data_IF_675266863757
#
_entry.id   IF_675266863757
#
_cell.length_a   1.000
_cell.length_b   1.000
_cell.length_c   1.000
_cell.angle_alpha   90.00
_cell.angle_beta   90.00
_cell.angle_gamma   90.00
#
_symmetry.space_group_name_H-M   'P 1'
#
loop_
_entity.id
_entity.type
_entity.pdbx_description
1 polymer ?
#
# COMPACT_ATOMS: atom_id res chain seq x y z
N UNK A 1 14.14 22.75 19.67
CA UNK A 1 14.03 23.01 18.33
C UNK A 1 15.20 21.87 17.35
N UNK A 2 15.43 20.89 17.98
CA UNK A 2 16.60 20.14 17.02
C UNK A 2 16.05 18.76 16.18
N UNK A 3 14.40 18.32 16.54
CA UNK A 3 14.65 16.58 16.57
C UNK A 3 13.84 16.77 15.57
N UNK A 4 13.59 17.35 14.60
CA UNK A 4 12.72 17.44 12.84
C UNK A 4 13.32 17.29 11.87
N UNK A 5 13.48 15.99 11.53
CA UNK A 5 14.28 15.20 10.14
C UNK A 5 14.41 16.36 9.23
N UNK A 6 14.18 16.94 8.64
CA UNK A 6 14.38 17.94 7.99
C UNK A 6 15.54 18.85 8.22
N UNK A 7 15.61 19.14 9.62
CA UNK A 7 16.48 20.18 10.50
C UNK A 7 17.88 19.29 10.49
N UNK A 8 17.96 17.60 10.35
CA UNK A 8 19.12 16.61 10.30
C UNK A 8 19.61 16.72 8.79
N UNK A 9 18.96 16.69 7.80
CA UNK A 9 19.31 16.34 6.27
C UNK A 9 20.67 16.86 6.06
N UNK A 10 21.09 18.06 6.41
CA UNK A 10 22.62 18.25 6.14
C UNK A 10 23.59 17.79 6.48
N UNK A 11 23.60 17.56 7.70
CA UNK A 11 24.38 16.72 8.29
C UNK A 11 24.26 15.11 8.00
N UNK A 12 22.93 14.50 7.57
CA UNK A 12 22.85 13.27 7.33
C UNK A 12 23.54 13.18 5.70
N UNK A 13 23.48 14.12 4.78
CA UNK A 13 24.03 13.88 3.78
C UNK A 13 25.59 13.96 3.72
N UNK A 14 26.23 14.52 4.69
CA UNK A 14 27.78 14.95 4.95
C UNK A 14 28.65 13.52 5.63
N UNK A 15 27.88 12.97 6.41
CA UNK A 15 27.99 12.06 7.34
C UNK A 15 27.64 10.42 6.50
N UNK A 16 27.21 9.85 7.10
CA UNK A 16 26.55 8.52 6.49
C UNK A 16 26.72 7.92 5.05
N UNK A 17 26.23 9.26 4.50
CA UNK A 17 25.74 9.27 2.64
C UNK A 17 23.85 9.14 2.83
N UNK A 18 23.59 9.15 1.28
CA UNK A 18 22.06 9.10 0.97
C UNK A 18 22.00 7.37 0.73
N UNK A 19 20.83 7.25 1.64
CA UNK A 19 20.54 5.76 1.50
C UNK A 19 19.06 6.04 1.60
N UNK A 20 18.25 5.60 0.52
CA UNK A 20 16.91 6.13 0.47
C UNK A 20 16.74 4.68 1.20
N UNK A 21 16.92 3.73 1.49
CA UNK A 21 16.63 2.25 2.21
C UNK A 21 18.14 1.81 3.27
N UNK A 22 17.45 1.38 4.08
CA UNK A 22 18.68 0.94 4.75
C UNK A 22 18.47 -0.90 4.83
N UNK A 23 18.75 -1.46 3.84
CA UNK A 23 18.62 -3.07 3.14
C UNK A 23 20.38 -3.14 3.29
N UNK A 24 21.22 -2.99 3.21
CA UNK A 24 22.81 -3.83 3.71
C UNK A 24 22.99 -3.52 4.79
N UNK A 25 24.16 -4.64 5.41
CA UNK A 25 24.73 -4.14 7.01
C UNK A 25 25.67 -2.91 7.15
N UNK A 26 24.94 -1.71 7.96
CA UNK A 26 25.77 -0.52 7.94
C UNK A 26 25.66 0.55 7.50
N UNK A 27 24.21 0.15 6.40
CA UNK A 27 22.81 1.31 5.71
C UNK A 27 22.28 2.21 7.04
N UNK A 28 22.34 3.36 6.60
CA UNK A 28 21.12 4.65 7.97
C UNK A 28 20.19 5.33 6.79
N UNK A 29 19.03 5.04 7.31
CA UNK A 29 18.04 5.92 6.46
C UNK A 29 18.29 7.62 7.32
N UNK A 30 17.38 8.48 6.50
CA UNK A 30 17.32 9.50 7.31
C UNK A 30 16.29 9.17 8.16
N UNK A 31 15.41 8.77 8.03
CA UNK A 31 14.59 8.56 9.29
C UNK A 31 15.39 8.00 10.59
N UNK A 32 16.24 6.85 10.61
CA UNK A 32 16.59 6.34 11.30
C UNK A 32 18.02 7.45 12.17
N UNK A 33 18.66 7.90 11.13
CA UNK A 33 19.58 9.03 11.19
C UNK A 33 19.19 10.43 12.15
N UNK A 34 17.59 10.88 12.20
CA UNK A 34 17.10 11.56 12.71
C UNK A 34 16.38 10.88 14.06
N UNK A 35 16.05 10.18 13.97
CA UNK A 35 14.87 9.71 14.85
C UNK A 35 14.59 8.86 15.74
N UNK A 36 16.34 8.00 15.43
CA UNK A 36 16.61 6.64 15.91
C UNK A 36 15.71 5.36 16.26
N UNK A 37 15.11 5.14 15.40
CA UNK A 37 14.41 4.69 14.74
C UNK A 37 14.09 3.66 13.44
N UNK A 38 14.34 2.55 13.23
CA UNK A 38 14.36 2.09 11.66
C UNK A 38 13.18 2.55 10.70
N UNK A 39 12.22 1.92 10.89
CA UNK A 39 10.80 2.90 10.83
C UNK A 39 9.74 4.00 11.06
N UNK A 40 9.13 3.88 9.94
CA UNK A 40 8.13 5.37 11.19
C UNK A 40 7.14 4.28 12.00
N UNK A 41 6.64 3.17 11.22
CA UNK A 41 5.67 2.46 12.53
C UNK A 41 6.47 2.19 13.91
N UNK A 42 7.67 1.37 13.85
CA UNK A 42 8.60 1.58 15.09
C UNK A 42 8.65 2.68 16.13
N UNK A 43 8.80 4.15 14.85
CA UNK A 43 8.42 5.02 16.06
C UNK A 43 7.01 5.80 16.39
N UNK A 44 6.20 5.32 15.70
CA UNK A 44 5.06 5.77 15.95
C UNK A 44 4.83 4.65 17.14
N UNK A 45 4.86 3.25 17.45
CA UNK A 45 4.42 2.13 18.37
C UNK A 45 5.15 3.13 19.96
N UNK A 46 6.01 3.63 19.79
CA UNK A 46 6.18 4.67 21.21
C UNK A 46 5.60 5.93 21.57
N UNK A 47 4.50 6.49 21.08
CA UNK A 47 3.30 7.33 20.89
C UNK A 47 2.21 7.42 20.54
N UNK A 48 1.23 6.81 21.30
CA UNK A 48 -0.37 6.71 20.68
C UNK A 48 -0.53 7.58 20.18
N UNK A 49 -0.57 9.31 20.81
CA UNK A 49 -0.86 10.38 20.42
C UNK A 49 -0.54 10.50 18.84
N UNK A 50 0.95 10.69 18.49
CA UNK A 50 1.63 10.56 16.91
C UNK A 50 0.69 9.34 16.24
N UNK A 51 0.68 8.02 16.59
CA UNK A 51 -0.22 7.15 15.88
C UNK A 51 -1.24 7.24 15.38
N UNK A 52 -2.12 8.17 16.21
CA UNK A 52 -3.89 8.25 16.20
C UNK A 52 -3.98 9.18 15.05
N UNK A 53 -3.29 10.56 15.35
CA UNK A 53 -2.57 11.52 14.49
C UNK A 53 -2.46 10.75 12.56
N UNK A 54 -1.26 10.16 12.60
CA UNK A 54 -0.85 9.53 11.35
C UNK A 54 -2.17 8.65 11.21
N UNK A 55 -2.98 7.83 11.98
CA UNK A 55 -3.95 7.04 11.58
C UNK A 55 -5.22 8.04 10.92
N UNK A 56 -5.57 8.62 11.36
CA UNK A 56 -6.05 10.13 11.19
C UNK A 56 -5.90 11.01 9.89
N UNK A 57 -4.76 11.07 9.53
CA UNK A 57 -4.55 11.60 8.64
C UNK A 57 -4.55 10.91 7.32
N UNK A 58 -4.19 9.79 8.11
CA UNK A 58 -4.33 8.60 6.43
C UNK A 58 -5.66 7.92 6.06
N UNK A 59 -6.70 8.29 7.22
CA UNK A 59 -8.32 8.07 6.84
C UNK A 59 -8.66 8.82 6.18
N UNK A 60 -8.04 10.23 5.86
CA UNK A 60 -8.47 11.52 5.43
C UNK A 60 -7.57 12.08 4.36
N UNK A 61 -6.50 11.41 4.19
CA UNK A 61 -5.48 11.65 3.03
C UNK A 61 -6.20 11.54 1.63
N UNK A 62 -7.05 10.92 1.24
CA UNK A 62 -8.29 10.45 0.24
C UNK A 62 -9.01 11.65 0.44
N UNK A 63 -9.18 12.77 0.16
CA UNK A 63 -10.31 13.62 0.35
C UNK A 63 -11.86 13.32 0.16
N UNK A 64 -12.73 13.86 1.05
CA UNK A 64 -13.94 13.01 0.94
C UNK A 64 -14.95 13.13 -0.54
N UNK A 65 -14.55 14.15 -1.27
CA UNK A 65 -15.13 14.82 -2.22
C UNK A 65 -14.20 13.86 -3.78
N UNK A 66 -12.69 13.32 -2.82
CA UNK A 66 -12.29 12.46 -4.29
C UNK A 66 -12.99 10.92 -4.57
N UNK A 67 -12.60 10.33 -5.44
CA UNK A 67 -13.09 9.21 -6.21
C UNK A 67 -12.40 8.07 -5.51
N UNK A 68 -12.87 7.22 -5.16
CA UNK A 68 -13.28 6.30 -3.97
C UNK A 68 -12.22 5.10 -5.18
N UNK A 69 -11.11 4.05 -4.86
CA UNK A 69 -10.39 3.32 -5.29
C UNK A 69 -11.44 2.21 -6.01
N UNK A 70 -12.59 2.06 -6.00
CA UNK A 70 -13.43 1.49 -6.72
C UNK A 70 -14.37 1.95 -7.56
N UNK A 71 -14.20 3.31 -7.65
CA UNK A 71 -14.65 4.49 -8.56
C UNK A 71 -14.29 4.61 -10.09
N UNK A 72 -12.37 4.53 -9.32
CA UNK A 72 -11.06 4.62 -10.11
C UNK A 72 -11.41 3.69 -11.04
N UNK A 73 -11.23 2.60 -10.50
CA UNK A 73 -11.32 1.05 -11.06
C UNK A 73 -12.81 0.71 -10.77
N UNK A 74 -13.35 0.85 -11.75
CA UNK A 74 -14.89 0.44 -11.86
C UNK A 74 -15.08 -0.65 -11.54
N UNK A 75 -15.05 -1.40 -9.90
CA UNK A 75 -14.81 -2.63 -9.25
C UNK A 75 -15.72 -3.59 -9.34
N UNK A 76 -17.60 -3.08 -9.22
CA UNK A 76 -18.60 -4.15 -9.82
C UNK A 76 -18.82 -4.56 -10.77
N UNK A 77 -18.18 -3.98 -11.80
CA UNK A 77 -18.33 -4.43 -13.28
C UNK A 77 -16.61 -5.33 -13.51
N UNK A 78 -15.59 -4.74 -13.30
CA UNK A 78 -14.64 -5.37 -13.33
C UNK A 78 -14.13 -6.59 -12.47
N UNK A 79 -14.41 -6.69 -11.52
CA UNK A 79 -14.67 -8.03 -10.64
C UNK A 79 -15.97 -8.87 -10.59
N UNK A 80 -16.87 -8.06 -11.32
CA UNK A 80 -17.61 -9.32 -11.72
C UNK A 80 -18.45 -9.88 -10.53
N UNK A 81 -19.01 -11.10 -11.05
CA UNK A 81 -19.64 -12.05 -9.72
C UNK A 81 -18.69 -13.21 -9.57
N UNK A 82 -18.69 -13.49 -8.46
CA UNK A 82 -17.42 -14.67 -7.41
C UNK A 82 -18.04 -16.05 -7.61
N UNK A 83 -17.21 -16.97 -8.06
CA UNK A 83 -17.15 -18.31 -8.03
C UNK A 83 -17.41 -18.88 -6.68
N UNK A 84 -18.81 -18.72 -6.74
CA UNK A 84 -19.40 -20.00 -5.55
C UNK A 84 -19.58 -18.86 -3.78
N UNK A 85 -20.45 -19.74 -3.47
CA UNK A 85 -20.75 -18.79 -2.22
C UNK A 85 -19.69 -18.54 -1.59
N UNK A 86 -18.87 -19.38 -0.93
CA UNK A 86 -17.71 -19.58 -0.21
C UNK A 86 -16.55 -18.49 -0.58
N UNK A 87 -16.70 -18.28 -2.00
CA UNK A 87 -15.67 -17.02 -2.54
C UNK A 87 -15.22 -15.85 -1.99
N UNK A 88 -13.72 -15.39 -1.69
CA UNK A 88 -13.32 -14.47 -1.61
C UNK A 88 -13.28 -13.73 -2.69
N UNK A 89 -14.20 -12.12 -2.26
CA UNK A 89 -14.39 -11.21 -3.46
C UNK A 89 -12.90 -10.25 -3.08
N UNK A 90 -12.60 -10.00 -1.77
CA UNK A 90 -11.42 -9.36 -1.76
C UNK A 90 -10.60 -8.96 -0.40
N UNK A 91 -9.45 -9.46 -0.58
CA UNK A 91 -8.39 -9.18 0.41
C UNK A 91 -7.73 -8.09 0.12
N UNK A 92 -8.03 -7.31 1.63
CA UNK A 92 -7.29 -6.31 1.40
C UNK A 92 -6.10 -5.87 2.93
N UNK A 93 -4.80 -6.08 2.03
CA UNK A 93 -3.48 -6.79 2.19
C UNK A 93 -2.76 -5.15 3.13
N UNK A 94 -2.50 -5.20 4.50
CA UNK A 94 -2.40 -4.34 5.38
C UNK A 94 -2.74 -2.83 5.54
N UNK A 95 -4.22 -3.70 5.26
CA UNK A 95 -5.79 -2.72 4.68
C UNK A 95 -5.80 -1.37 6.51
N UNK A 96 -5.36 -1.86 7.41
CA UNK A 96 -4.84 -0.55 8.46
C UNK A 96 -6.30 -0.54 9.32
N UNK A 97 -7.00 0.19 9.43
CA UNK A 97 -8.26 0.18 9.82
C UNK A 97 -9.57 -0.17 9.54
N UNK A 98 -9.20 -0.78 8.15
CA UNK A 98 -10.25 -1.74 7.45
C UNK A 98 -11.35 -0.32 6.69
N UNK A 99 -10.49 1.02 6.50
CA UNK A 99 -11.66 2.04 6.10
C UNK A 99 -12.31 1.92 4.69
N UNK A 100 -11.36 1.34 3.79
CA UNK A 100 -11.27 0.82 2.08
C UNK A 100 -13.00 -0.12 2.12
N UNK A 101 -12.21 -0.85 2.56
CA UNK A 101 -13.17 -2.49 2.94
C UNK A 101 -14.96 -1.95 3.58
N UNK A 102 -14.51 -1.07 4.40
CA UNK A 102 -15.80 -0.63 5.40
C UNK A 102 -16.52 0.33 3.89
N UNK A 103 -15.89 1.13 3.16
CA UNK A 103 -16.37 2.43 2.34
C UNK A 103 -16.97 1.72 0.95
N UNK A 104 -16.21 0.39 0.81
CA UNK A 104 -16.86 -0.17 -0.66
C UNK A 104 -17.85 -0.93 0.08
N UNK A 105 -17.94 -1.86 1.12
CA UNK A 105 -18.93 -2.51 2.03
C UNK A 105 -20.49 -1.63 1.30
N UNK A 106 -20.43 -0.30 2.43
CA UNK A 106 -20.90 0.43 2.37
C UNK A 106 -21.66 0.72 1.23
N UNK A 107 -21.38 0.90 -0.08
CA UNK A 107 -21.20 1.96 -1.17
C UNK A 107 -21.81 0.45 -2.10
N UNK A 108 -20.95 -0.89 -1.80
CA UNK A 108 -22.10 -2.28 -2.87
C UNK A 108 -22.33 -3.11 -1.97
N UNK A 109 -23.58 -2.99 -0.75
CA UNK A 109 -23.72 -3.65 -0.05
C UNK A 109 -24.36 -4.96 -0.60
N UNK A 110 -24.77 -5.05 -2.20
CA UNK A 110 -25.39 -5.91 -2.37
C UNK A 110 -23.94 -7.32 -3.19
N UNK A 111 -22.75 -6.40 -3.01
CA UNK A 111 -21.90 -7.47 -3.62
C UNK A 111 -21.44 -8.25 -3.39
N UNK A 112 -22.14 -9.98 -3.36
CA UNK A 112 -21.26 -11.30 -3.13
C UNK A 112 -19.82 -11.13 -3.06
N UNK A 113 -19.41 -12.56 -1.69
CA UNK A 113 -18.91 -12.79 -1.33
C UNK A 113 -17.69 -11.72 -0.63
N UNK A 114 -16.92 -12.78 0.41
CA UNK A 114 -16.19 -12.68 1.55
C UNK A 114 -15.15 -11.06 1.40
N UNK A 115 -14.99 -10.44 1.96
CA UNK A 115 -14.32 -9.17 2.70
C UNK A 115 -12.95 -9.56 3.47
N UNK A 116 -11.93 -9.34 3.15
CA UNK A 116 -10.85 -9.97 4.44
C UNK A 116 -9.89 -8.98 4.68
N UNK A 117 -9.71 -8.20 5.69
CA UNK A 117 -9.02 -7.21 6.05
C UNK A 117 -8.19 -8.03 7.26
N UNK A 118 -7.07 -7.69 6.28
CA UNK A 118 -5.23 -8.39 6.43
C UNK A 118 -4.49 -6.87 7.30
N UNK A 119 -4.10 -7.82 8.79
CA UNK A 119 -2.81 -6.52 8.80
C UNK A 119 -2.19 -7.21 10.14
N UNK A 120 -1.08 -6.75 10.43
CA UNK A 120 -0.91 -7.17 12.38
C UNK A 120 -1.49 -7.05 13.16
N UNK A 121 -1.06 -8.34 14.34
CA UNK A 121 -2.02 -8.28 15.44
C UNK A 121 -2.31 -6.98 16.16
N UNK A 122 -0.95 -5.91 16.50
CA UNK A 122 -1.49 -5.05 16.88
C UNK A 122 -2.54 -3.93 16.56
N UNK A 123 -2.59 -4.23 15.22
CA UNK A 123 -3.37 -2.60 14.02
C UNK A 123 -5.02 -3.14 14.39
N UNK A 124 -5.14 -4.58 14.45
CA UNK A 124 -6.43 -5.44 14.43
C UNK A 124 -6.92 -5.38 15.78
N UNK A 125 -6.31 -5.28 16.91
CA UNK A 125 -6.99 -5.03 18.16
C UNK A 125 -7.53 -3.56 18.52
N UNK A 126 -6.99 -2.38 17.31
CA UNK A 126 -7.29 -1.48 17.87
C UNK A 126 -8.49 -1.54 16.91
N UNK A 127 -9.20 -1.76 16.46
CA UNK A 127 -10.68 -1.46 15.77
C UNK A 127 -11.40 -2.09 17.36
N UNK A 128 -12.39 -0.84 17.05
CA UNK A 128 -13.03 -1.62 18.05
C UNK A 128 -14.38 -2.18 17.76
N UNK A 129 -14.68 -1.61 16.26
CA UNK A 129 -15.85 -2.33 15.19
C UNK A 129 -15.75 -2.24 14.17
N UNK A 130 -15.59 -3.69 13.23
CA UNK A 130 -16.07 -3.71 11.91
C UNK A 130 -17.20 -3.77 11.61
N UNK A 131 -17.31 -3.40 10.55
CA UNK A 131 -18.35 -3.30 9.94
C UNK A 131 -18.73 -5.07 9.45
N UNK A 132 -20.16 -5.33 9.66
CA UNK A 132 -20.53 -6.81 9.18
C UNK A 132 -20.53 -7.31 8.41
N UNK A 133 -19.92 -8.26 8.01
CA UNK A 133 -19.47 -8.81 6.68
C UNK A 133 -18.04 -8.72 5.99
N UNK A 134 -17.13 -8.16 7.32
CA UNK A 134 -15.80 -7.90 6.97
C UNK A 134 -15.05 -9.01 8.14
N UNK A 135 -14.36 -10.09 7.93
CA UNK A 135 -13.37 -10.70 8.66
C UNK A 135 -12.35 -9.92 8.47
N UNK A 136 -11.57 -10.11 9.82
CA UNK A 136 -10.57 -9.58 10.35
C UNK A 136 -9.74 -11.10 10.38
N UNK A 137 -7.93 -10.95 9.28
CA UNK A 137 -7.26 -11.84 9.56
C UNK A 137 -5.99 -10.95 9.89
N UNK A 138 -5.34 -11.61 11.13
CA UNK A 138 -3.69 -11.59 11.27
C UNK A 138 -2.89 -11.89 9.96
N UNK A 139 -2.26 -11.34 9.96
CA UNK A 139 -1.33 -11.52 8.50
C UNK A 139 0.27 -10.36 8.68
N UNK A 140 1.56 -11.50 8.48
CA UNK A 140 2.57 -10.58 8.08
C UNK A 140 2.78 -10.49 6.20
N UNK A 141 2.18 -9.40 5.10
CA UNK A 141 2.41 -10.17 4.11
C UNK A 141 4.34 -10.36 3.61
N UNK A 142 5.30 -10.32 4.30
CA UNK A 142 6.20 -11.27 4.04
C UNK A 142 6.06 -12.80 4.09
N UNK A 143 5.08 -13.37 4.57
CA UNK A 143 5.33 -14.79 4.97
C UNK A 143 4.08 -14.72 3.64
N UNK A 144 4.09 -16.52 3.56
CA UNK A 144 3.08 -16.46 2.42
C UNK A 144 1.56 -16.58 2.35
N UNK A 145 1.19 -16.26 1.43
CA UNK A 145 -0.43 -15.33 1.44
C UNK A 145 -1.68 -16.30 1.92
N UNK A 146 -2.49 -16.36 3.24
CA UNK A 146 -2.95 -17.77 3.82
C UNK A 146 -4.42 -17.82 2.53
N UNK A 147 -4.28 -16.35 2.11
CA UNK A 147 -6.07 -16.72 1.70
C UNK A 147 -5.61 -17.12 0.02
N UNK A 148 -5.75 -18.17 -0.35
CA UNK A 148 -6.03 -18.42 -1.92
C UNK A 148 -6.98 -18.32 -2.85
N UNK A 149 -6.70 -18.05 -4.27
CA UNK A 149 -7.61 -17.76 -5.17
C UNK A 149 -8.81 -16.65 -4.69
N UNK A 150 -8.42 -15.99 -4.46
CA UNK A 150 -9.50 -14.62 -4.08
C UNK A 150 -9.30 -13.73 -5.97
N UNK A 151 -10.81 -13.15 -5.61
CA UNK A 151 -11.30 -12.25 -6.93
C UNK A 151 -9.68 -11.39 -7.18
N UNK A 152 -9.85 -10.53 -6.33
CA UNK A 152 -8.58 -9.29 -6.04
C UNK A 152 -7.86 -9.54 -4.84
N UNK A 153 -7.14 -9.17 -4.74
CA UNK A 153 -5.93 -8.83 -3.66
C UNK A 153 -5.67 -7.07 -3.64
N UNK A 154 -5.81 -6.68 -2.93
CA UNK A 154 -5.51 -5.04 -2.60
C UNK A 154 -4.21 -4.55 -1.52
N UNK A 155 -3.64 -3.53 -2.13
CA UNK A 155 -2.45 -2.98 -1.81
C UNK A 155 -2.75 -1.42 -1.88
N UNK A 156 -3.08 -0.56 -0.58
CA UNK A 156 -3.48 0.61 -0.54
C UNK A 156 -1.95 1.36 -0.04
N UNK A 157 -1.20 2.15 -0.35
CA UNK A 157 -0.12 2.59 0.32
C UNK A 157 0.77 1.31 1.44
N UNK A 158 0.87 0.65 0.62
CA UNK A 158 1.40 -0.49 1.16
C UNK A 158 3.12 -0.06 0.41
N UNK A 159 3.31 -0.17 -0.77
CA UNK A 159 4.40 -0.58 -1.44
C UNK A 159 5.47 0.46 -1.79
N UNK A 160 4.68 1.81 -1.55
CA UNK A 160 5.84 2.77 -1.49
C UNK A 160 6.52 3.12 0.15
N UNK A 161 6.30 2.49 0.91
CA UNK A 161 7.19 2.36 2.13
C UNK A 161 8.37 0.94 1.91
N UNK A 162 8.19 0.47 1.08
CA UNK A 162 9.27 -0.56 0.70
C UNK A 162 9.80 0.01 0.11
N UNK A 163 11.55 -0.51 -0.70
CA UNK A 163 12.50 -1.30 -1.03
C UNK A 163 12.27 -1.81 -2.25
N UNK A 164 12.54 -1.61 -3.37
CA UNK A 164 12.16 -3.15 -4.76
C UNK A 164 12.25 -4.31 -4.01
N UNK A 165 13.76 -4.62 -3.50
CA UNK A 165 13.76 -6.22 -3.07
C UNK A 165 12.91 -6.65 -1.69
N UNK A 166 12.09 -5.16 -1.16
CA UNK A 166 11.20 -6.37 0.28
C UNK A 166 9.88 -6.08 -0.73
N UNK A 167 9.45 -5.10 -1.83
CA UNK A 167 8.54 -5.15 -2.53
C UNK A 167 8.09 -6.26 -3.30
N UNK A 168 9.06 -6.72 -4.28
CA UNK A 168 9.46 -8.18 -4.61
C UNK A 168 8.57 -9.06 -3.41
N UNK A 169 9.20 -9.03 -2.46
CA UNK A 169 9.13 -10.42 -1.66
C UNK A 169 7.63 -10.25 -1.52
N UNK A 170 6.73 -8.97 -1.09
CA UNK A 170 5.66 -8.91 -0.90
C UNK A 170 4.67 -9.59 -1.76
N UNK A 171 5.25 -8.56 -3.52
CA UNK A 171 4.32 -9.38 -4.53
C UNK A 171 4.68 -10.19 -4.40
N UNK A 172 5.34 -11.10 -4.29
CA UNK A 172 5.82 -12.64 -4.79
C UNK A 172 4.85 -13.76 -4.22
N UNK A 173 4.90 -13.30 -2.63
CA UNK A 173 3.41 -13.94 -1.87
C UNK A 173 2.62 -13.62 -2.13
N UNK A 174 1.81 -13.17 -2.97
CA UNK A 174 0.80 -12.60 -3.22
C UNK A 174 0.49 -13.36 -4.68
N UNK A 175 1.46 -13.65 -5.60
CA UNK A 175 1.49 -14.29 -6.71
C UNK A 175 1.33 -15.51 -6.39
N UNK A 176 1.74 -16.15 -5.30
CA UNK A 176 1.76 -17.65 -4.67
C UNK A 176 0.45 -17.83 -4.67
N UNK A 177 -0.92 -16.34 -4.21
CA UNK A 177 -1.87 -17.09 -4.04
C UNK A 177 -2.88 -16.49 -5.25
N UNK A 178 -2.30 -16.27 -5.87
CA UNK A 178 -3.08 -16.03 -7.11
C UNK A 178 -3.37 -16.51 -8.09
N UNK A 179 -5.04 -17.37 -8.33
CA UNK A 179 -5.13 -18.01 -9.70
C UNK A 179 -4.68 -17.22 -10.87
N UNK A 180 -4.33 -17.55 -11.63
CA UNK A 180 -3.55 -16.99 -13.17
C UNK A 180 -5.00 -16.76 -13.82
N UNK A 181 -5.98 -17.57 -13.68
CA UNK A 181 -7.11 -17.36 -14.46
C UNK A 181 -8.05 -16.30 -14.17
N UNK A 182 -8.12 -15.85 -13.14
CA UNK A 182 -9.02 -15.65 -11.90
C UNK A 182 -8.69 -14.27 -11.38
N UNK A 183 -7.61 -14.62 -10.41
CA UNK A 183 -7.39 -13.52 -9.12
C UNK A 183 -6.54 -12.08 -10.50
N UNK A 184 -6.95 -11.29 -9.57
CA UNK A 184 -6.22 -9.51 -10.15
C UNK A 184 -5.37 -9.21 -8.67
N UNK A 185 -4.43 -8.25 -9.06
CA UNK A 185 -4.15 -7.38 -7.98
C UNK A 185 -3.99 -6.19 -7.91
N UNK A 186 -4.75 -5.44 -7.13
CA UNK A 186 -5.39 -3.88 -7.38
C UNK A 186 -3.91 -3.50 -6.46
N UNK A 187 -3.11 -2.13 -6.66
CA UNK A 187 -2.28 -1.53 -5.92
C UNK A 187 -2.88 -0.16 -6.15
N UNK A 188 -3.56 0.68 -5.18
CA UNK A 188 -3.68 1.67 -5.00
C UNK A 188 -3.09 2.84 -4.54
N UNK A 189 -2.08 3.75 -5.22
CA UNK A 189 -0.57 4.49 -5.09
C UNK A 189 -0.56 5.47 -6.03
N UNK A 190 0.49 6.32 -5.53
CA UNK A 190 0.89 7.29 -6.35
C UNK A 190 1.65 6.78 -7.37
N UNK A 191 1.20 7.13 -9.04
CA UNK A 191 2.04 6.88 -9.74
C UNK A 191 2.45 8.26 -11.13
N UNK A 192 4.08 8.21 -10.35
CA UNK A 192 4.79 9.50 -11.42
C UNK A 192 4.48 8.73 -12.68
N UNK A 193 4.45 9.95 -13.95
CA UNK A 193 5.48 10.21 -14.93
C UNK A 193 6.79 9.86 -15.08
N UNK A 194 7.38 9.44 -15.95
CA UNK A 194 8.60 9.00 -15.91
C UNK A 194 9.64 10.68 -16.24
N UNK A 195 8.68 11.43 -16.25
CA UNK A 195 9.42 12.71 -17.26
C UNK A 195 8.00 13.72 -17.07
N UNK A 196 8.43 15.00 -16.57
CA UNK A 196 7.59 16.24 -16.36
C UNK A 196 6.62 15.70 -15.07
N UNK A 197 7.16 15.20 -13.75
CA UNK A 197 5.82 15.09 -13.05
C UNK A 197 5.56 16.14 -12.38
N UNK A 198 4.23 16.25 -12.04
CA UNK A 198 3.43 17.31 -11.47
C UNK A 198 3.85 17.82 -10.28
N UNK A 199 4.14 18.78 -9.59
CA UNK A 199 4.76 19.32 -8.04
C UNK A 199 4.32 19.06 -7.34
N UNK A 200 2.57 18.40 -7.25
CA UNK A 200 2.82 17.82 -5.87
C UNK A 200 2.85 16.16 -5.73
N UNK A 201 2.98 15.64 -6.83
CA UNK A 201 3.35 14.28 -7.11
C UNK A 201 4.88 14.18 -6.55
N UNK A 202 5.73 14.96 -7.24
CA UNK A 202 7.20 15.44 -6.93
C UNK A 202 7.25 15.50 -5.50
N UNK A 203 6.77 16.48 -4.82
CA UNK A 203 6.57 16.95 -3.33
C UNK A 203 6.28 15.69 -2.64
N UNK A 204 5.39 14.85 -2.91
CA UNK A 204 5.05 13.85 -2.32
C UNK A 204 6.18 12.50 -2.34
N UNK A 205 6.86 12.66 -3.28
CA UNK A 205 7.77 11.68 -3.07
C UNK A 205 9.27 12.17 -2.07
N UNK A 206 9.04 13.52 -2.27
CA UNK A 206 10.08 13.83 -2.05
C UNK A 206 9.88 13.75 0.20
N UNK A 207 8.21 14.45 0.40
CA UNK A 207 7.90 14.14 1.66
C UNK A 207 7.77 12.60 2.41
N UNK A 208 7.79 11.30 1.49
CA UNK A 208 7.87 10.03 1.85
C UNK A 208 9.33 9.85 2.30
N UNK A 209 10.13 10.23 1.22
CA UNK A 209 11.69 10.41 1.76
C UNK A 209 12.28 10.33 2.88
N UNK A 210 11.49 11.60 2.77
CA UNK A 210 12.12 12.58 4.19
C UNK A 210 11.43 11.71 5.41
N UNK A 211 9.81 11.54 5.58
CA UNK A 211 9.24 11.15 6.51
C UNK A 211 9.04 9.80 7.16
N UNK A 212 9.45 9.08 5.82
CA UNK A 212 9.33 7.64 6.22
C UNK A 212 10.19 6.41 5.42
N UNK A 213 11.19 7.19 4.69
CA UNK A 213 12.38 6.53 4.03
C UNK A 213 11.79 6.32 2.75
N UNK A 214 10.71 6.20 2.21
CA UNK A 214 9.91 5.22 1.26
C UNK A 214 9.94 6.38 0.36
N UNK A 215 9.23 6.17 -1.43
CA UNK A 215 9.13 6.96 -2.57
C UNK A 215 8.20 6.04 -3.19
N UNK A 216 7.84 7.54 -3.75
CA UNK A 216 6.59 7.25 -4.94
C UNK A 216 7.15 6.60 -6.58
N UNK A 217 6.68 5.74 -6.93
CA UNK A 217 7.43 5.11 -8.30
C UNK A 217 6.54 5.54 -9.23
N UNK A 218 7.41 5.57 -10.34
CA UNK A 218 7.34 5.97 -12.06
C UNK A 218 6.45 4.80 -12.66
N UNK A 219 5.90 4.84 -13.67
CA UNK A 219 5.77 3.76 -14.24
C UNK A 219 6.82 2.58 -14.87
N UNK A 220 7.47 3.43 -15.42
CA UNK A 220 8.59 1.94 -15.86
C UNK A 220 9.04 1.50 -14.79
N UNK A 221 9.49 2.12 -13.55
CA UNK A 221 9.29 1.25 -12.16
C UNK A 221 8.82 0.82 -12.10
N UNK A 222 7.74 0.84 -11.58
CA UNK A 222 6.23 -0.47 -11.37
C UNK A 222 6.35 -1.37 -12.58
N UNK A 223 6.23 -1.17 -13.75
CA UNK A 223 6.90 -2.12 -15.20
C UNK A 223 7.80 -3.51 -14.85
N UNK A 224 9.03 -2.60 -14.36
CA UNK A 224 9.82 -3.32 -14.20
C UNK A 224 9.61 -4.38 -12.66
N UNK A 225 9.35 -3.94 -11.49
CA UNK A 225 8.66 -4.42 -10.68
C UNK A 225 8.12 -5.61 -10.64
N UNK A 226 7.14 -5.25 -11.30
CA UNK A 226 6.30 -6.58 -12.01
C UNK A 226 6.64 -7.41 -12.48
N UNK A 227 7.65 -7.28 -13.78
CA UNK A 227 8.07 -8.14 -14.75
C UNK A 227 8.87 -9.46 -13.55
N UNK A 228 9.97 -8.76 -12.50
CA UNK A 228 10.35 -9.55 -11.50
C UNK A 228 9.81 -10.76 -10.75
N UNK A 229 8.50 -10.40 -10.62
CA UNK A 229 7.51 -11.24 -9.98
C UNK A 229 6.56 -11.98 -10.83
N UNK A 230 6.90 -11.90 -11.90
CA UNK A 230 6.10 -12.54 -13.07
C UNK A 230 4.01 -12.26 -13.03
N UNK A 231 4.31 -10.54 -12.64
CA UNK A 231 2.91 -9.78 -12.81
C UNK A 231 2.92 -9.27 -14.31
N UNK A 232 2.01 -8.74 -14.89
CA UNK A 232 1.72 -7.88 -15.98
C UNK A 232 0.95 -6.95 -15.55
N UNK A 233 1.35 -5.95 -15.93
CA UNK A 233 0.54 -4.31 -16.11
C UNK A 233 -0.69 -4.42 -16.58
N UNK A 234 -2.10 -4.68 -16.47
CA UNK A 234 -3.09 -4.48 -17.30
C UNK A 234 -3.25 -2.71 -17.92
N UNK A 235 -3.89 -2.27 -16.37
CA UNK A 235 -3.94 -1.00 -16.56
C UNK A 235 -3.67 -0.16 -15.35
N UNK A 236 -3.54 1.20 -16.11
CA UNK A 236 -3.44 1.98 -14.92
C UNK A 236 -4.65 3.22 -14.80
N UNK A 237 -5.49 2.94 -13.87
CA UNK A 237 -6.50 3.41 -13.74
C UNK A 237 -6.13 4.99 -13.13
N UNK A 238 -6.23 6.03 -13.40
CA UNK A 238 -5.82 7.45 -13.41
C UNK A 238 -7.46 8.57 -12.86
N UNK A 239 -7.32 8.75 -11.60
CA UNK A 239 -7.87 10.12 -11.41
C UNK A 239 -7.62 10.98 -12.09
N UNK A 240 -8.25 11.97 -11.51
CA UNK A 240 -7.75 13.88 -11.95
C UNK A 240 -5.88 13.79 -11.84
N UNK A 241 -5.05 14.55 -12.70
CA UNK A 241 -3.46 14.81 -12.22
C UNK A 241 -3.88 15.10 -10.77
N UNK A 242 -2.34 14.71 -10.40
CA UNK A 242 -2.11 14.52 -9.09
C UNK A 242 -2.58 13.60 -7.84
N UNK A 243 -3.69 13.34 -8.19
CA UNK A 243 -4.33 11.97 -7.12
C UNK A 243 -3.54 10.63 -7.44
N UNK A 244 -3.67 9.83 -6.06
CA UNK A 244 -3.60 8.35 -6.67
C UNK A 244 -4.13 7.45 -7.36
N UNK A 245 -3.73 6.87 -8.20
CA UNK A 245 -4.47 5.92 -9.22
C UNK A 245 -4.66 4.51 -8.49
N UNK A 246 -5.13 3.69 -9.08
CA UNK A 246 -5.32 2.05 -9.27
C UNK A 246 -4.47 1.30 -9.75
N UNK A 247 -3.48 0.70 -9.91
CA UNK A 247 -2.90 0.03 -10.96
C UNK A 247 -3.48 -1.48 -10.99
N UNK A 248 -3.73 -2.08 -12.06
CA UNK A 248 -4.14 -3.31 -11.92
C UNK A 248 -3.47 -4.32 -12.88
N UNK A 249 -3.28 -5.32 -12.08
CA UNK A 249 -2.24 -6.22 -12.64
C UNK A 249 -2.67 -8.10 -12.38
N UNK A 250 -2.15 -8.41 -13.31
CA UNK A 250 -2.54 -10.20 -13.53
C UNK A 250 -1.46 -10.97 -13.41
N UNK A 251 -1.30 -12.23 -12.96
CA UNK A 251 -0.25 -12.84 -13.59
C UNK A 251 -0.04 -13.52 -14.91
N UNK A 252 1.28 -12.90 -15.37
CA UNK A 252 1.62 -12.94 -16.37
C UNK A 252 1.15 -14.50 -17.00
N UNK A 253 0.38 -15.02 -18.18
CA UNK A 253 0.36 -16.30 -18.50
C UNK A 253 1.60 -16.64 -19.70
N UNK A 254 2.17 -17.80 -19.50
CA UNK A 254 3.50 -18.51 -19.79
C UNK A 254 2.81 -18.64 -21.28
#
# INVERSE_FOLDING_TARGET
>A
MSNYQGGRLVEYMRGPGIHQFADEPGEVTLFEYALGTKTIFGHLERNEEQKKSFDDYMASRRMPNAPQWFEIFPAVQQLGDVRGDAAVLLVDVGGGPGQELARFKERHPEKPGRLILQDLPLTLRRIEKLPEGIEAMEYDFFTPQPVKGARAYFLRDVLHNWSDSKSERILSRIVEAMDPEYSTLLIDDYVLPDTDADLRAAEMDILMWLHTSGLERTVSQWEALFSKVGLELVKIWRAERGNESVIETRVRRR
#
